data_IF_691493804974
#
_entry.id   IF_691493804974
#
_cell.length_a   1.000
_cell.length_b   1.000
_cell.length_c   1.000
_cell.angle_alpha   90.00
_cell.angle_beta   90.00
_cell.angle_gamma   90.00
#
_symmetry.space_group_name_H-M   'P 1'
#
loop_
_entity.id
_entity.type
_entity.pdbx_description
1 polymer ?
#
# COMPACT_ATOMS: atom_id res chain seq x y z
N UNK A 1 -24.09 -36.97 -17.81
CA UNK A 1 -24.70 -35.96 -17.27
C UNK A 1 -25.88 -36.74 -16.12
N UNK A 2 -25.83 -36.98 -14.76
CA UNK A 2 -26.99 -37.71 -14.57
C UNK A 2 -28.22 -36.30 -14.03
N UNK A 3 -29.57 -36.37 -14.61
CA UNK A 3 -30.43 -35.83 -14.43
C UNK A 3 -30.72 -34.91 -12.92
N UNK A 4 -30.22 -35.56 -11.96
CA UNK A 4 -29.74 -34.80 -10.29
C UNK A 4 -28.73 -33.97 -10.50
N UNK A 5 -28.21 -33.88 -11.24
CA UNK A 5 -26.85 -32.72 -11.31
C UNK A 5 -27.15 -31.94 -12.34
N UNK A 6 -28.39 -31.37 -12.89
CA UNK A 6 -28.63 -30.93 -13.88
C UNK A 6 -29.81 -29.64 -13.45
N UNK A 7 -29.21 -29.28 -11.73
CA UNK A 7 -29.92 -28.13 -10.90
C UNK A 7 -29.38 -27.16 -10.38
N UNK A 8 -29.84 -26.24 -9.75
CA UNK A 8 -29.28 -24.84 -9.71
C UNK A 8 -28.54 -24.92 -8.19
N UNK A 9 -28.82 -26.00 -7.82
CA UNK A 9 -27.78 -26.16 -6.50
C UNK A 9 -26.58 -26.89 -6.88
N UNK A 10 -26.45 -27.66 -7.93
CA UNK A 10 -25.36 -28.51 -8.49
C UNK A 10 -24.30 -27.01 -8.64
N UNK A 11 -24.98 -26.54 -9.98
CA UNK A 11 -24.19 -25.44 -10.46
C UNK A 11 -23.33 -24.62 -9.58
N UNK A 12 -23.95 -23.93 -8.46
CA UNK A 12 -23.84 -23.30 -7.53
C UNK A 12 -22.93 -24.04 -7.01
N UNK A 13 -22.91 -25.43 -6.12
CA UNK A 13 -21.89 -26.39 -5.89
C UNK A 13 -20.73 -26.14 -6.91
N UNK A 14 -21.02 -26.34 -8.35
CA UNK A 14 -19.43 -26.30 -8.92
C UNK A 14 -18.59 -25.11 -9.14
N UNK A 15 -19.48 -24.25 -9.30
CA UNK A 15 -18.94 -22.62 -9.24
C UNK A 15 -18.13 -22.08 -8.20
N UNK A 16 -18.92 -22.55 -7.12
CA UNK A 16 -18.37 -22.46 -5.57
C UNK A 16 -17.28 -23.43 -5.17
N UNK A 17 -16.81 -24.22 -5.65
CA UNK A 17 -15.92 -25.13 -5.87
C UNK A 17 -14.59 -24.81 -6.81
N UNK A 18 -15.21 -24.08 -8.18
CA UNK A 18 -14.31 -24.03 -8.97
C UNK A 18 -13.65 -22.35 -8.80
N UNK A 19 -14.32 -21.53 -8.42
CA UNK A 19 -13.90 -20.41 -8.09
C UNK A 19 -14.08 -19.94 -6.55
N UNK A 20 -14.54 -20.36 -5.54
CA UNK A 20 -14.60 -19.70 -4.30
C UNK A 20 -13.16 -20.32 -3.48
N UNK A 21 -12.21 -21.42 -4.12
CA UNK A 21 -11.11 -21.30 -3.20
C UNK A 21 -10.08 -20.53 -4.19
N UNK A 22 -10.08 -20.24 -5.19
CA UNK A 22 -9.03 -18.73 -5.63
C UNK A 22 -9.29 -17.54 -5.12
N UNK A 23 -10.35 -17.19 -4.66
CA UNK A 23 -10.92 -16.06 -3.63
C UNK A 23 -10.30 -16.29 -2.77
N UNK A 24 -10.59 -16.65 -1.78
CA UNK A 24 -10.15 -16.94 -0.25
C UNK A 24 -9.07 -16.41 -0.19
N UNK A 25 -7.60 -17.51 -1.14
CA UNK A 25 -6.08 -16.95 -1.54
C UNK A 25 -6.04 -15.55 -1.85
N UNK A 26 -6.98 -15.37 -2.92
CA UNK A 26 -6.81 -13.96 -3.36
C UNK A 26 -7.16 -12.59 -2.34
N UNK A 27 -7.83 -13.14 -1.38
CA UNK A 27 -8.15 -11.86 -0.37
C UNK A 27 -7.54 -12.49 0.82
N UNK A 28 -6.54 -13.48 1.15
CA UNK A 28 -5.64 -13.48 2.35
C UNK A 28 -4.23 -12.68 1.01
N UNK A 29 -3.86 -13.10 0.56
CA UNK A 29 -2.93 -12.74 -0.53
C UNK A 29 -3.37 -10.86 -0.47
N UNK A 30 -4.25 -10.64 -0.38
CA UNK A 30 -4.64 -9.37 -0.32
C UNK A 30 -4.79 -8.18 0.57
N UNK A 31 -4.79 -8.66 2.01
CA UNK A 31 -4.54 -8.50 2.94
C UNK A 31 -2.93 -8.78 3.89
N UNK A 32 -2.52 -9.57 3.57
CA UNK A 32 -1.31 -10.04 3.86
C UNK A 32 -0.28 -8.70 3.33
N UNK A 33 -0.66 -7.92 2.09
CA UNK A 33 0.42 -7.61 1.37
C UNK A 33 -0.04 -5.71 1.52
N UNK A 34 -1.43 -5.95 2.09
CA UNK A 34 -2.17 -4.03 2.38
C UNK A 34 -0.97 -3.98 3.90
N UNK A 35 -0.34 -3.33 3.63
CA UNK A 35 0.82 -2.33 4.68
C UNK A 35 0.21 -0.93 5.00
N UNK A 36 -0.06 -0.59 6.16
CA UNK A 36 0.00 0.97 6.14
C UNK A 36 0.57 2.05 5.67
N UNK A 37 0.18 2.74 4.82
CA UNK A 37 0.42 4.11 3.95
C UNK A 37 1.20 4.95 4.97
N UNK A 38 1.74 5.76 4.40
CA UNK A 38 2.78 6.96 5.50
C UNK A 38 1.78 7.93 5.62
N UNK A 39 1.66 8.27 6.85
CA UNK A 39 0.55 9.19 7.18
C UNK A 39 -0.65 8.91 7.27
N UNK A 40 -1.00 7.40 7.07
CA UNK A 40 -2.29 6.71 7.33
C UNK A 40 -2.75 6.58 8.35
N UNK A 41 -3.69 6.97 8.91
CA UNK A 41 -4.61 6.15 10.01
C UNK A 41 -4.81 5.24 10.73
N UNK A 42 -4.60 4.70 11.90
CA UNK A 42 -4.77 3.07 11.87
C UNK A 42 -6.28 2.94 11.36
N UNK A 43 -7.36 3.80 12.33
CA UNK A 43 -8.92 3.50 11.92
C UNK A 43 -8.89 3.57 10.53
N UNK A 44 -8.18 4.32 9.72
CA UNK A 44 -8.35 4.36 7.94
C UNK A 44 -7.59 2.70 7.40
N UNK A 45 -6.82 2.70 7.75
CA UNK A 45 -6.33 1.61 7.53
C UNK A 45 -6.67 0.50 7.95
N UNK A 46 -7.71 0.01 8.65
CA UNK A 46 -8.49 -0.87 9.42
C UNK A 46 -9.38 -0.95 8.18
N UNK A 47 -10.34 0.37 7.77
CA UNK A 47 -11.26 0.52 7.15
C UNK A 47 -11.05 -0.21 5.75
N UNK A 48 -9.49 0.30 4.99
CA UNK A 48 -8.89 -0.39 3.85
C UNK A 48 -9.20 -2.00 3.98
N UNK A 49 -8.76 -2.65 5.28
CA UNK A 49 -8.53 -4.28 5.41
C UNK A 49 -9.72 -4.92 5.56
N UNK A 50 -10.93 -3.30 5.61
CA UNK A 50 -12.60 -4.75 5.75
C UNK A 50 -12.86 -4.71 4.26
N UNK A 51 -12.34 -3.05 4.09
CA UNK A 51 -13.08 -3.34 2.38
C UNK A 51 -11.91 -4.26 1.42
N UNK A 52 -11.29 -5.01 1.78
CA UNK A 52 -10.85 -5.93 1.01
C UNK A 52 -11.39 -7.43 0.45
N UNK A 53 -11.95 -7.53 2.15
CA UNK A 53 -13.15 -8.72 2.27
C UNK A 53 -14.21 -8.70 2.21
N UNK A 54 -14.84 -7.48 1.78
CA UNK A 54 -16.24 -6.98 1.98
C UNK A 54 -16.91 -8.02 0.93
N UNK A 55 -18.26 -8.45 1.34
CA UNK A 55 -19.09 -9.05 0.21
C UNK A 55 -18.38 -10.70 0.60
N UNK A 56 -17.14 -11.35 1.21
CA UNK A 56 -16.59 -12.62 1.24
C UNK A 56 -16.61 -12.93 2.75
N UNK A 57 -16.43 -14.04 2.84
CA UNK A 57 -16.90 -14.46 4.27
C UNK A 57 -15.04 -15.06 4.64
N UNK A 58 -14.54 -13.93 5.45
CA UNK A 58 -13.08 -13.89 5.88
C UNK A 58 -13.30 -14.13 7.70
N UNK A 59 -12.51 -14.78 7.96
CA UNK A 59 -12.33 -14.73 9.67
C UNK A 59 -11.80 -13.76 9.98
N UNK A 60 -12.35 -13.31 11.44
CA UNK A 60 -11.80 -12.08 11.94
C UNK A 60 -10.96 -12.15 12.01
N UNK A 61 -10.37 -13.04 12.45
CA UNK A 61 -8.29 -13.10 12.59
C UNK A 61 -7.82 -12.94 11.87
N UNK A 62 -8.36 -13.14 11.03
CA UNK A 62 -7.27 -12.73 9.38
C UNK A 62 -7.00 -11.35 9.38
N UNK A 63 -8.11 -10.42 9.42
CA UNK A 63 -8.02 -9.21 9.54
C UNK A 63 -7.09 -8.47 11.08
N UNK A 64 -7.04 -9.30 12.22
CA UNK A 64 -6.67 -8.58 12.88
C UNK A 64 -4.74 -9.25 12.72
N UNK A 65 -4.87 -10.33 12.15
CA UNK A 65 -3.38 -10.80 11.87
C UNK A 65 -2.94 -9.46 11.02
N UNK A 66 -4.00 -9.29 9.91
CA UNK A 66 -3.09 -8.36 8.67
C UNK A 66 -3.18 -7.18 9.14
N UNK A 67 -3.98 -5.95 10.39
CA UNK A 67 -3.77 -5.26 10.88
C UNK A 67 -1.95 -4.92 11.73
N UNK A 68 -2.27 -6.34 12.33
CA UNK A 68 -0.70 -5.95 13.19
C UNK A 68 0.51 -6.23 12.40
N UNK A 69 0.57 -7.26 11.68
CA UNK A 69 1.61 -7.62 10.15
C UNK A 69 1.98 -6.68 9.36
N UNK A 70 1.09 -5.39 9.53
CA UNK A 70 0.84 -4.61 8.02
C UNK A 70 0.78 -3.00 8.99
N UNK A 71 0.60 -2.85 9.96
CA UNK A 71 1.37 -1.59 11.06
C UNK A 71 2.66 -1.50 11.02
N UNK A 72 3.10 0.28 10.52
CA UNK A 72 4.51 0.40 9.99
C UNK A 72 5.18 0.70 11.38
N UNK A 73 4.92 1.20 12.68
CA UNK A 73 5.75 1.05 13.64
C UNK A 73 5.78 -0.11 14.07
N UNK A 74 6.95 -1.37 14.30
CA UNK A 74 7.20 -2.02 15.00
C UNK A 74 7.00 -2.32 16.42
N UNK A 75 7.40 -1.34 17.19
CA UNK A 75 7.03 -1.18 18.87
C UNK A 75 5.47 -1.18 18.68
N UNK A 76 4.40 -0.65 17.82
CA UNK A 76 3.17 -1.00 18.26
C UNK A 76 2.98 -1.49 17.74
N UNK A 77 3.27 -2.53 16.58
CA UNK A 77 2.98 -3.47 16.62
C UNK A 77 3.19 -5.15 17.62
N UNK A 78 4.24 -5.19 18.08
CA UNK A 78 4.66 -5.65 19.08
C UNK A 78 3.90 -5.72 20.03
N UNK A 79 3.20 -4.33 20.98
CA UNK A 79 2.02 -4.18 21.86
C UNK A 79 1.04 -4.45 21.35
N UNK A 80 0.50 -4.04 20.28
CA UNK A 80 -1.32 -4.96 20.05
C UNK A 80 -0.64 -6.68 19.54
N UNK A 81 0.79 -7.09 19.55
CA UNK A 81 0.20 -8.41 19.57
C UNK A 81 0.55 -9.64 20.99
N UNK A 82 1.13 -8.47 21.72
CA UNK A 82 1.04 -9.05 23.48
C UNK A 82 0.02 -8.57 24.29
N UNK A 83 -1.04 -7.49 23.27
CA UNK A 83 -2.54 -7.27 23.90
C UNK A 83 -3.38 -8.73 23.67
N UNK A 84 -3.25 -9.27 22.69
CA UNK A 84 -3.51 -10.10 22.10
C UNK A 84 -5.36 -9.68 21.38
N UNK A 85 -5.88 -9.02 20.67
CA UNK A 85 -6.82 -8.28 20.63
C UNK A 85 -8.26 -9.70 19.60
N UNK A 86 -9.14 -9.67 20.11
CA UNK A 86 -9.80 -10.73 19.33
C UNK A 86 -11.01 -10.31 18.50
N UNK A 87 -10.62 -8.55 17.51
CA UNK A 87 -11.27 -7.82 16.83
C UNK A 87 -10.44 -6.96 16.77
N UNK A 88 -10.59 -6.43 14.74
CA UNK A 88 -10.41 -5.59 14.53
C UNK A 88 -9.89 -4.06 15.10
N UNK A 89 -11.41 -4.11 15.99
CA UNK A 89 -11.73 -3.09 16.18
C UNK A 89 -11.24 -2.63 17.64
N UNK A 90 -11.17 -3.57 18.62
CA UNK A 90 -10.29 -3.59 20.00
C UNK A 90 -8.95 -3.40 19.44
N UNK A 91 -8.18 -4.29 18.40
CA UNK A 91 -6.37 -4.18 17.73
C UNK A 91 -6.79 -2.35 18.14
N UNK A 92 -7.24 -1.70 17.10
CA UNK A 92 -7.40 -0.10 16.92
C UNK A 92 -7.53 0.64 17.64
N UNK A 93 -8.47 0.07 18.33
CA UNK A 93 -8.86 1.43 19.60
C UNK A 93 -7.45 1.12 20.96
N UNK A 94 -7.15 0.15 21.07
CA UNK A 94 -5.44 -0.45 21.91
C UNK A 94 -4.42 0.14 21.08
N UNK A 95 -4.26 0.28 19.66
CA UNK A 95 -2.97 1.00 19.20
C UNK A 95 -3.02 2.66 19.16
N UNK A 96 -4.63 2.96 19.02
CA UNK A 96 -4.69 4.45 19.19
C UNK A 96 -4.50 4.68 20.67
N UNK A 97 -4.93 3.99 21.46
CA UNK A 97 -4.65 4.55 23.21
C UNK A 97 -3.40 4.11 23.23
N UNK A 98 -2.37 3.51 22.56
CA UNK A 98 -1.40 3.87 23.53
C UNK A 98 -0.07 4.40 22.12
N UNK A 99 -0.53 4.21 21.18
CA UNK A 99 0.95 4.75 20.21
C UNK A 99 0.18 5.95 19.62
N UNK A 100 -1.54 6.39 19.51
CA UNK A 100 -1.76 7.86 18.36
C UNK A 100 -2.35 7.32 17.44
N UNK A 101 -3.04 8.04 16.81
CA UNK A 101 -3.97 7.78 15.59
C UNK A 101 -3.09 7.34 13.84
N UNK A 102 -1.94 7.67 14.17
CA UNK A 102 -0.88 7.00 13.40
C UNK A 102 -0.29 5.86 13.40
N UNK A 103 -0.37 5.71 14.94
CA UNK A 103 0.66 4.36 14.99
C UNK A 103 2.16 4.72 15.82
N UNK A 104 2.42 6.49 15.59
CA UNK A 104 3.76 6.65 15.43
C UNK A 104 4.21 7.68 17.21
N UNK A 105 3.29 7.01 17.88
CA UNK A 105 3.47 8.18 19.31
C UNK A 105 1.62 9.29 19.19
N UNK A 106 1.87 8.89 20.76
CA UNK A 106 0.62 10.32 20.87
C UNK A 106 0.83 11.82 20.39
N UNK A 107 2.59 12.17 20.22
CA UNK A 107 2.80 13.58 19.84
C UNK A 107 2.79 13.72 18.56
N UNK A 108 2.05 12.86 17.77
CA UNK A 108 2.21 12.63 16.16
C UNK A 108 0.94 12.87 15.67
N UNK A 109 0.00 14.30 15.48
CA UNK A 109 -1.05 14.50 15.28
C UNK A 109 -1.26 14.74 13.60
N UNK A 110 -0.46 15.55 13.52
CA UNK A 110 -0.20 15.55 11.85
C UNK A 110 0.15 14.44 10.84
N UNK A 111 -0.39 14.19 10.01
CA UNK A 111 0.16 13.23 9.01
C UNK A 111 1.07 13.11 8.39
N UNK A 112 1.56 14.76 7.94
CA UNK A 112 2.78 15.07 7.69
C UNK A 112 4.02 14.47 8.09
N UNK A 113 3.83 14.52 9.63
CA UNK A 113 5.15 14.35 10.51
C UNK A 113 5.02 13.20 10.80
N UNK A 114 3.65 12.07 10.92
CA UNK A 114 4.00 10.69 10.46
C UNK A 114 4.38 10.09 9.27
N UNK A 115 4.50 10.78 8.05
CA UNK A 115 4.89 10.27 6.84
C UNK A 115 5.96 10.91 6.82
N UNK A 116 6.66 11.68 7.66
CA UNK A 116 8.31 11.89 7.67
C UNK A 116 8.91 10.43 8.14
N UNK A 117 8.50 10.48 9.32
CA UNK A 117 8.97 9.16 10.52
C UNK A 117 9.32 8.33 9.87
N UNK A 118 7.96 7.60 9.06
CA UNK A 118 8.14 6.89 8.48
C UNK A 118 9.55 7.00 7.58
N UNK A 119 9.61 7.74 6.54
CA UNK A 119 10.91 7.89 5.63
C UNK A 119 12.13 7.67 6.18
N UNK A 120 12.19 8.50 7.85
CA UNK A 120 13.26 8.62 8.02
C UNK A 120 13.76 7.02 9.13
N UNK A 121 12.54 6.17 9.50
CA UNK A 121 12.87 5.27 9.60
C UNK A 121 13.61 4.21 8.79
N UNK A 122 13.05 4.24 7.30
CA UNK A 122 13.43 3.77 6.75
C UNK A 122 14.93 4.11 6.08
N UNK A 123 15.06 5.23 5.73
CA UNK A 123 16.31 6.23 5.81
C UNK A 123 17.80 4.91 6.54
N UNK A 124 17.46 5.17 8.01
CA UNK A 124 18.06 4.84 9.15
C UNK A 124 18.25 2.89 9.20
N UNK A 125 17.08 2.37 8.51
CA UNK A 125 16.87 0.85 8.55
C UNK A 125 17.85 0.48 7.25
N UNK A 126 18.87 1.33 6.26
CA UNK A 126 18.98 0.95 5.28
C UNK A 126 20.92 0.91 5.32
N UNK A 127 21.57 0.83 6.43
CA UNK A 127 22.38 1.06 6.97
C UNK A 127 22.50 -0.28 7.07
N UNK A 128 22.83 -1.12 6.14
CA UNK A 128 24.09 -2.41 5.88
C UNK A 128 23.51 -2.67 4.40
N UNK A 129 24.38 -2.33 3.70
CA UNK A 129 25.12 -3.09 2.93
C UNK A 129 25.67 -2.78 1.63
N UNK A 130 25.96 -1.03 1.54
CA UNK A 130 26.72 -0.52 0.43
C UNK A 130 27.06 0.62 0.90
N UNK A 131 28.08 1.10 1.22
CA UNK A 131 29.23 2.16 1.14
C UNK A 131 29.45 2.49 -0.42
N UNK A 132 28.81 3.78 -0.73
CA UNK A 132 30.29 4.65 -1.53
C UNK A 132 30.13 6.08 -1.07
N UNK A 133 31.54 6.32 -0.45
CA UNK A 133 32.23 7.70 -0.28
C UNK A 133 31.38 9.29 -0.34
N UNK A 134 31.28 9.71 0.55
CA UNK A 134 31.05 11.21 0.66
C UNK A 134 31.34 11.89 -0.21
N UNK A 135 30.40 12.78 -0.90
CA UNK A 135 30.99 13.86 -1.47
C UNK A 135 29.90 15.07 -1.15
N UNK A 136 30.81 16.04 -1.21
CA UNK A 136 30.33 17.68 -0.68
C UNK A 136 29.13 18.05 -1.79
N UNK A 137 28.00 18.71 -0.74
CA UNK A 137 27.35 19.35 -1.39
C UNK A 137 27.34 20.32 -2.40
N UNK A 138 27.08 20.79 -3.55
CA UNK A 138 26.96 21.05 -4.57
C UNK A 138 26.07 22.53 -4.33
N UNK A 139 26.25 23.61 -4.44
CA UNK A 139 26.01 25.08 -4.51
C UNK A 139 24.64 24.73 -5.38
N UNK A 140 23.49 25.56 -5.31
CA UNK A 140 22.56 25.93 -6.15
C UNK A 140 22.65 26.99 -7.53
N UNK A 141 22.54 26.51 -8.23
CA UNK A 141 22.21 27.03 -9.78
C UNK A 141 21.06 26.82 -10.56
N UNK A 142 20.33 27.32 -10.30
CA UNK A 142 19.45 27.35 -12.14
C UNK A 142 18.97 26.28 -13.07
N UNK A 143 17.46 25.42 -12.51
CA UNK A 143 16.95 24.78 -13.39
C UNK A 143 16.47 26.10 -15.20
N UNK A 144 17.62 25.81 -15.84
CA UNK A 144 17.36 26.13 -17.33
C UNK A 144 18.38 25.97 -18.44
N UNK A 145 18.41 25.00 -18.62
CA UNK A 145 18.74 24.37 -19.72
C UNK A 145 18.71 22.71 -19.97
N UNK A 146 17.37 22.18 -21.13
CA UNK A 146 17.20 21.11 -21.44
C UNK A 146 17.18 21.42 -22.62
N UNK A 147 18.39 20.60 -23.80
CA UNK A 147 18.29 20.92 -25.08
C UNK A 147 17.78 19.75 -25.43
N UNK A 148 16.63 19.96 -26.27
CA UNK A 148 15.53 18.91 -26.41
C UNK A 148 16.32 18.46 -28.28
N UNK A 149 17.32 19.07 -28.71
CA UNK A 149 17.96 18.80 -29.98
C UNK A 149 18.76 17.52 -29.73
N UNK A 150 19.44 17.12 -28.42
CA UNK A 150 20.59 16.62 -28.32
C UNK A 150 19.56 15.49 -27.74
N UNK A 151 17.94 15.00 -28.00
CA UNK A 151 17.24 14.11 -27.44
C UNK A 151 16.57 13.23 -28.54
N UNK A 152 17.17 13.84 -29.83
CA UNK A 152 16.55 12.86 -30.56
C UNK A 152 14.87 12.96 -31.32
N UNK A 153 14.62 13.63 -30.63
CA UNK A 153 12.82 13.93 -30.75
C UNK A 153 13.00 14.89 -32.31
N UNK A 154 13.10 14.75 -32.85
CA UNK A 154 12.43 15.75 -34.50
C UNK A 154 11.33 14.98 -34.63
N UNK A 155 10.37 16.25 -34.44
CA UNK A 155 9.26 15.81 -35.39
C UNK A 155 9.13 16.31 -36.66
N UNK A 156 9.09 15.62 -37.37
CA UNK A 156 8.97 16.07 -38.77
C UNK A 156 7.61 16.58 -39.03
N UNK A 157 8.01 17.82 -40.34
CA UNK A 157 6.84 17.95 -40.60
C UNK A 157 7.73 19.01 -41.85
N UNK A 158 7.11 18.89 -43.26
CA UNK A 158 7.40 19.12 -44.72
C UNK A 158 7.32 20.32 -44.67
N UNK A 159 8.41 20.58 -45.39
CA UNK A 159 8.53 21.84 -46.59
C UNK A 159 7.14 21.45 -47.52
N UNK A 160 6.52 22.55 -47.82
CA UNK A 160 5.96 23.35 -49.09
C UNK A 160 5.64 24.72 -49.21
N UNK A 161 5.94 25.62 -49.45
CA UNK A 161 5.63 26.83 -49.92
C UNK A 161 5.78 27.15 -51.38
N UNK A 162 4.85 27.04 -51.72
CA UNK A 162 5.11 27.46 -53.43
C UNK A 162 5.25 28.77 -53.87
N UNK A 163 6.56 29.33 -53.56
CA UNK A 163 6.81 30.09 -53.72
C UNK A 163 6.19 31.21 -55.52
N UNK A 164 5.35 32.30 -55.82
CA UNK A 164 4.70 32.75 -57.17
C UNK A 164 6.20 33.77 -56.95
N UNK A 165 7.17 34.01 -58.24
CA UNK A 165 7.43 34.59 -58.47
C UNK A 165 6.80 35.64 -59.64
N UNK A 166 6.88 36.86 -59.70
CA UNK A 166 6.96 37.86 -60.71
C UNK A 166 6.36 37.44 -61.96
#
# INVERSE_FOLDING_TARGET
MREEDKNLAYLIKTMRKKYGRRDKFRIQQRLSARVQQPGERLSDFATSLTSIGFGKRVPVESYVEAFINGINNETTATQVRTYEPTTLDEAVQFAEDKCGEYGEGFKVTDWRVAKRRYREEREYGAEDDTQPAKKKPPTTESVDQIDWKKLGLGFGGNEDTPQLRY
#
